data_IF_233101106113
#
_entry.id   IF_233101106113
#
_cell.length_a   1.000
_cell.length_b   1.000
_cell.length_c   1.000
_cell.angle_alpha   90.00
_cell.angle_beta   90.00
_cell.angle_gamma   90.00
#
_symmetry.space_group_name_H-M   'P 1'
#
loop_
_entity.id
_entity.type
_entity.pdbx_description
1 polymer ?
#
# COMPACT_ATOMS: atom_id res chain seq x y z
N UNK A 1 21.95 -2.95 -2.90
CA UNK A 1 22.93 -2.51 -4.14
C UNK A 1 21.60 -1.75 -5.00
N UNK A 2 21.34 -0.68 -4.75
CA UNK A 2 20.73 0.39 -5.96
C UNK A 2 21.47 1.01 -6.79
N UNK A 3 22.04 0.49 -7.84
CA UNK A 3 22.86 1.68 -8.66
C UNK A 3 21.98 2.65 -8.79
N UNK A 4 21.91 4.03 -8.95
CA UNK A 4 20.97 5.16 -9.24
C UNK A 4 20.49 5.03 -10.91
N UNK A 5 21.04 4.16 -11.49
CA UNK A 5 20.52 4.42 -12.87
C UNK A 5 19.05 3.25 -13.46
N UNK A 6 18.51 2.56 -13.28
CA UNK A 6 17.54 1.84 -13.53
C UNK A 6 16.65 0.62 -12.47
N UNK A 7 15.98 1.31 -12.00
CA UNK A 7 14.69 1.08 -10.90
C UNK A 7 14.22 -0.59 -11.21
N UNK A 8 13.68 -0.54 -12.18
CA UNK A 8 12.99 -1.88 -13.24
C UNK A 8 14.04 -1.89 -14.53
N UNK A 9 14.24 -3.16 -14.99
CA UNK A 9 14.42 -3.65 -15.98
C UNK A 9 13.27 -5.17 -16.78
N UNK A 10 12.74 -4.50 -17.19
CA UNK A 10 12.04 -5.29 -18.39
C UNK A 10 13.01 -6.70 -19.41
N UNK A 11 11.97 -7.31 -19.60
CA UNK A 11 13.18 -8.29 -20.93
C UNK A 11 12.73 -7.61 -21.77
N UNK A 12 14.22 -7.35 -22.71
CA UNK A 12 14.38 -6.07 -23.86
C UNK A 12 13.55 -6.78 -25.25
N UNK A 13 13.49 -8.00 -25.19
CA UNK A 13 12.53 -8.48 -25.84
C UNK A 13 10.67 -8.03 -25.77
N UNK A 14 10.21 -7.53 -24.44
CA UNK A 14 9.23 -7.58 -24.35
C UNK A 14 9.04 -6.01 -24.17
N UNK A 15 9.84 -4.87 -23.10
CA UNK A 15 9.74 -3.98 -23.45
C UNK A 15 9.09 -2.80 -24.42
N UNK A 16 9.58 -3.26 -25.63
CA UNK A 16 9.46 -2.75 -27.28
C UNK A 16 7.86 -2.94 -27.00
N UNK A 17 6.74 -3.95 -26.91
CA UNK A 17 5.77 -4.02 -26.63
C UNK A 17 4.48 -2.79 -25.57
N UNK A 18 4.94 -2.34 -24.61
CA UNK A 18 4.87 -1.79 -24.02
C UNK A 18 5.50 0.21 -23.85
N UNK A 19 6.33 0.33 -24.66
CA UNK A 19 6.74 1.63 -24.78
C UNK A 19 4.94 2.85 -24.81
N UNK A 20 4.02 2.62 -25.60
CA UNK A 20 2.94 3.08 -25.93
C UNK A 20 1.99 2.71 -24.60
N UNK A 21 2.35 2.12 -23.74
CA UNK A 21 0.93 1.61 -22.42
C UNK A 21 1.00 2.75 -21.79
N UNK A 22 -0.42 2.88 -21.41
CA UNK A 22 -0.97 4.47 -21.01
C UNK A 22 -0.54 4.34 -19.89
N UNK A 23 0.09 5.40 -19.34
CA UNK A 23 0.65 5.98 -17.78
C UNK A 23 -0.96 6.04 -17.07
N UNK A 24 -0.48 5.60 -15.86
CA UNK A 24 -1.62 6.23 -14.99
C UNK A 24 -1.83 7.60 -14.71
N UNK A 25 -3.65 7.67 -14.53
CA UNK A 25 -3.57 9.45 -13.78
C UNK A 25 -3.02 9.73 -12.55
N UNK A 26 -2.56 8.86 -11.59
CA UNK A 26 -2.20 9.01 -10.38
C UNK A 26 -0.57 9.38 -10.83
N UNK A 27 0.06 8.80 -11.94
CA UNK A 27 1.75 9.37 -12.24
C UNK A 27 1.41 10.52 -12.94
N UNK A 28 0.65 10.43 -14.02
CA UNK A 28 1.18 11.86 -15.20
C UNK A 28 0.82 13.38 -15.07
N UNK A 29 0.49 13.47 -13.66
CA UNK A 29 0.02 14.89 -13.27
C UNK A 29 1.07 15.29 -12.49
N UNK A 30 2.16 14.68 -12.16
CA UNK A 30 3.11 15.15 -11.33
C UNK A 30 4.44 15.11 -12.08
N UNK A 31 5.90 15.70 -12.38
CA UNK A 31 6.86 15.20 -12.91
C UNK A 31 7.62 13.83 -12.21
N UNK A 32 8.27 13.37 -12.80
CA UNK A 32 8.45 11.74 -12.28
C UNK A 32 9.40 11.04 -13.54
N UNK A 33 9.94 9.62 -12.85
CA UNK A 33 10.41 8.59 -14.24
C UNK A 33 9.82 7.91 -14.91
N UNK A 34 8.46 8.16 -14.75
CA UNK A 34 7.50 7.39 -15.19
C UNK A 34 7.65 6.77 -16.50
N UNK A 35 7.81 8.96 -17.20
CA UNK A 35 7.88 8.32 -18.88
C UNK A 35 9.06 7.48 -19.34
N UNK A 36 10.37 6.85 -18.61
CA UNK A 36 11.36 6.18 -18.66
C UNK A 36 11.65 5.04 -18.20
N UNK A 37 10.52 4.71 -17.07
CA UNK A 37 11.06 3.27 -16.41
C UNK A 37 9.42 2.28 -16.95
N UNK A 38 8.67 3.16 -16.81
CA UNK A 38 7.15 2.67 -17.61
C UNK A 38 7.13 0.94 -18.28
N UNK A 39 7.48 1.13 -19.46
CA UNK A 39 7.59 0.02 -19.85
C UNK A 39 7.81 -0.78 -19.45
N UNK A 40 9.86 -0.33 -18.58
CA UNK A 40 10.24 -1.97 -18.49
C UNK A 40 9.21 -2.29 -17.24
N UNK A 41 8.90 -1.48 -16.29
CA UNK A 41 8.52 -2.20 -15.22
C UNK A 41 7.13 -3.15 -15.69
N UNK A 42 6.38 -2.45 -16.68
CA UNK A 42 4.89 -3.50 -17.06
C UNK A 42 5.77 -4.88 -17.96
N UNK A 43 6.87 -4.32 -18.73
CA UNK A 43 7.43 -5.54 -19.50
C UNK A 43 8.06 -6.67 -18.17
N UNK A 44 8.78 -6.44 -16.83
CA UNK A 44 8.83 -7.37 -15.82
C UNK A 44 7.24 -7.86 -15.24
N UNK A 45 6.84 -6.95 -15.13
CA UNK A 45 4.88 -7.68 -14.22
C UNK A 45 4.54 -8.45 -15.67
N UNK A 46 4.58 -8.46 -17.13
CA UNK A 46 4.48 -9.45 -17.88
C UNK A 46 5.21 -10.60 -17.45
N UNK A 47 6.41 -10.58 -17.00
CA UNK A 47 7.05 -11.63 -17.02
C UNK A 47 7.13 -12.27 -16.03
N UNK A 48 6.75 -11.65 -14.51
CA UNK A 48 5.83 -12.01 -13.66
C UNK A 48 4.94 -13.41 -13.81
N UNK A 49 3.81 -12.87 -14.92
CA UNK A 49 2.51 -13.59 -15.06
C UNK A 49 2.86 -14.65 -15.41
N UNK A 50 3.74 -14.67 -16.79
CA UNK A 50 4.42 -15.74 -17.29
C UNK A 50 4.67 -17.09 -16.25
N UNK A 51 5.81 -16.43 -15.21
CA UNK A 51 5.99 -17.28 -14.78
C UNK A 51 5.09 -17.88 -13.11
N UNK A 52 4.19 -17.01 -13.01
CA UNK A 52 2.96 -17.56 -12.31
C UNK A 52 2.19 -18.81 -12.79
N UNK A 53 1.73 -18.42 -14.27
CA UNK A 53 1.44 -19.39 -15.32
C UNK A 53 2.04 -20.77 -14.99
N UNK A 54 3.75 -20.84 -15.39
CA UNK A 54 4.49 -22.22 -15.60
C UNK A 54 4.56 -22.47 -14.07
N UNK A 55 4.54 -21.76 -12.88
CA UNK A 55 4.48 -22.96 -11.47
C UNK A 55 2.73 -23.07 -11.51
N UNK A 56 1.20 -22.70 -12.24
CA UNK A 56 -0.08 -23.23 -12.13
C UNK A 56 0.37 -24.28 -12.83
N UNK A 57 0.74 -24.20 -14.19
CA UNK A 57 0.64 -25.44 -15.08
C UNK A 57 1.88 -27.02 -14.40
N UNK A 58 2.71 -26.66 -13.66
CA UNK A 58 3.53 -27.53 -12.70
C UNK A 58 2.65 -27.74 -11.28
N UNK A 59 1.58 -27.28 -10.74
CA UNK A 59 1.29 -27.99 -10.03
C UNK A 59 -0.03 -28.97 -10.65
N UNK A 60 -0.94 -28.64 -11.78
CA UNK A 60 -1.69 -29.03 -12.38
C UNK A 60 -0.90 -30.41 -12.66
N UNK A 61 -0.23 -30.33 -13.69
CA UNK A 61 1.19 -31.76 -13.83
C UNK A 61 1.17 -32.56 -12.61
N UNK A 62 1.67 -32.16 -11.47
CA UNK A 62 1.88 -32.81 -10.50
C UNK A 62 0.63 -33.48 -9.63
N UNK A 63 -0.33 -32.81 -9.84
CA UNK A 63 -2.19 -33.17 -9.49
C UNK A 63 -2.37 -32.65 -8.18
N UNK A 64 -1.31 -31.41 -7.70
CA UNK A 64 -1.39 -30.63 -6.15
C UNK A 64 -2.25 -29.35 -6.48
N UNK A 65 -2.52 -29.28 -7.55
CA UNK A 65 -3.56 -27.75 -7.61
C UNK A 65 -4.97 -27.90 -6.64
N UNK A 66 -5.50 -28.62 -6.77
CA UNK A 66 -6.62 -28.82 -6.13
C UNK A 66 -6.45 -28.64 -4.76
N UNK A 67 -5.37 -29.06 -3.95
CA UNK A 67 -4.81 -28.74 -2.82
C UNK A 67 -3.95 -27.53 -2.58
N UNK A 68 -3.88 -27.10 -3.11
CA UNK A 68 -3.42 -25.72 -3.31
C UNK A 68 -3.99 -24.08 -3.48
N UNK A 69 -3.51 -23.41 -2.25
CA UNK A 69 -3.81 -22.33 -1.84
C UNK A 69 -3.14 -21.45 -2.85
N UNK A 70 -3.11 -20.30 -4.03
CA UNK A 70 -1.98 -19.30 -4.61
C UNK A 70 -2.47 -18.31 -4.12
N UNK A 71 -1.26 -17.54 -3.45
CA UNK A 71 -1.45 -16.19 -2.82
C UNK A 71 -0.47 -15.14 -3.85
N UNK A 72 -1.00 -14.11 -4.82
CA UNK A 72 -0.10 -13.50 -5.29
C UNK A 72 -0.46 -12.00 -4.62
N UNK A 73 1.00 -11.41 -4.07
CA UNK A 73 0.83 -9.82 -3.39
C UNK A 73 2.64 -9.17 -4.33
N UNK A 74 2.48 -8.59 -3.44
CA UNK A 74 3.52 -7.16 -3.39
C UNK A 74 3.78 -6.50 -1.96
N UNK A 75 4.93 -6.21 -1.56
CA UNK A 75 5.44 -5.67 -0.56
C UNK A 75 4.96 -3.60 -0.58
N UNK A 76 5.07 -3.57 -1.91
CA UNK A 76 4.80 -2.32 -1.73
C UNK A 76 4.50 -2.03 -3.75
N UNK A 77 4.41 -0.41 -4.17
CA UNK A 77 4.01 -0.22 -4.94
C UNK A 77 5.04 0.95 -5.44
N UNK A 78 5.07 1.66 -6.79
CA UNK A 78 5.69 2.29 -6.85
C UNK A 78 5.01 3.51 -7.49
N UNK A 79 5.39 4.66 -7.04
CA UNK A 79 5.10 6.30 -7.33
C UNK A 79 6.30 6.86 -8.01
N UNK A 80 6.79 5.98 -8.73
CA UNK A 80 7.87 6.94 -10.13
C UNK A 80 9.07 8.08 -9.67
N UNK A 81 8.83 8.69 -8.53
CA UNK A 81 9.41 9.61 -8.06
C UNK A 81 8.61 11.07 -8.21
N UNK A 82 7.21 10.53 -8.16
CA UNK A 82 6.58 11.60 -8.29
C UNK A 82 5.71 12.34 -6.68
N UNK A 83 6.23 11.55 -5.98
CA UNK A 83 5.24 12.04 -4.75
C UNK A 83 6.60 12.47 -3.37
N UNK A 84 7.80 12.11 -3.90
CA UNK A 84 9.22 11.88 -3.29
C UNK A 84 10.72 11.85 -4.09
N UNK A 85 11.49 12.00 -3.79
CA UNK A 85 12.80 11.28 -4.52
C UNK A 85 13.04 10.03 -4.52
N UNK A 86 12.58 9.39 -3.79
CA UNK A 86 12.14 8.09 -3.81
C UNK A 86 11.11 7.26 -5.26
N UNK A 87 11.25 5.72 -5.28
CA UNK A 87 10.11 5.07 -5.97
C UNK A 87 9.19 4.57 -4.99
N UNK A 88 9.00 4.59 -3.39
CA UNK A 88 8.10 4.29 -2.79
C UNK A 88 7.98 5.03 -1.42
N UNK A 89 7.83 4.69 -0.01
CA UNK A 89 7.74 5.09 0.75
C UNK A 89 7.33 6.31 0.89
N UNK A 90 5.78 6.59 0.57
CA UNK A 90 4.82 7.36 0.81
C UNK A 90 3.64 6.94 1.30
N UNK A 91 2.88 7.62 1.82
CA UNK A 91 1.27 6.77 1.77
C UNK A 91 0.36 7.40 0.75
N UNK A 92 0.96 7.37 -0.39
CA UNK A 92 0.04 7.48 -2.02
C UNK A 92 -0.68 6.18 -2.20
N UNK A 93 -1.44 5.97 -2.55
CA UNK A 93 -1.81 4.14 -3.33
C UNK A 93 -0.95 4.08 -4.26
N UNK A 94 -0.65 5.05 -5.04
CA UNK A 94 0.50 4.16 -6.08
C UNK A 94 1.81 3.62 -5.20
N UNK A 95 1.90 3.93 -4.09
CA UNK A 95 3.03 2.96 -3.28
C UNK A 95 2.38 1.91 -2.09
N UNK A 96 0.91 2.19 -1.92
CA UNK A 96 0.72 1.65 -0.63
C UNK A 96 -1.06 0.46 -1.07
N UNK A 97 -0.86 0.49 -2.52
CA UNK A 97 -2.27 -0.57 -2.82
C UNK A 97 -1.37 -1.44 -3.54
N UNK A 98 -1.31 -2.46 -3.28
CA UNK A 98 -1.00 -3.33 -3.82
C UNK A 98 -1.15 -4.28 -4.07
N UNK A 99 -1.03 -4.87 -5.16
CA UNK A 99 -2.58 -6.21 -5.42
C UNK A 99 -2.34 -7.52 -4.26
N UNK A 100 -4.00 -8.05 -4.29
CA UNK A 100 -3.67 -9.32 -3.38
C UNK A 100 -4.82 -10.19 -4.06
N UNK A 101 -4.12 -11.03 -4.57
CA UNK A 101 -4.97 -12.30 -5.61
C UNK A 101 -4.69 -13.20 -4.36
N UNK A 102 -6.07 -13.71 -4.42
CA UNK A 102 -6.27 -15.32 -3.85
C UNK A 102 -7.08 -15.85 -4.47
N UNK A 103 -6.60 -17.89 -4.36
CA UNK A 103 -7.06 -18.63 -5.04
C UNK A 103 -6.94 -19.72 -4.88
N UNK A 104 -7.62 -21.12 -4.93
CA UNK A 104 -7.86 -22.17 -4.82
C UNK A 104 -8.28 -22.49 -2.91
N UNK A 105 -8.46 -23.89 -2.66
CA UNK A 105 -9.68 -23.83 -1.08
C UNK A 105 -10.90 -23.39 -0.83
N UNK A 106 -10.94 -22.52 0.03
CA UNK A 106 -12.53 -21.39 0.03
C UNK A 106 -12.64 -20.57 -0.84
N UNK A 107 -11.52 -20.02 -0.96
CA UNK A 107 -11.46 -18.81 -2.14
C UNK A 107 -12.40 -19.34 -3.48
N UNK A 108 -13.57 -19.01 -3.74
CA UNK A 108 -14.16 -19.07 -5.00
C UNK A 108 -13.55 -18.14 -6.25
N UNK A 109 -13.77 -18.22 -7.23
CA UNK A 109 -12.78 -17.48 -7.88
C UNK A 109 -13.45 -16.60 -8.85
N UNK A 110 -13.47 -15.31 -9.41
CA UNK A 110 -14.67 -14.56 -10.01
C UNK A 110 -14.86 -13.59 -9.50
N UNK A 111 -14.93 -13.26 -7.80
CA UNK A 111 -14.81 -12.65 -6.75
C UNK A 111 -14.15 -11.16 -7.05
N UNK A 112 -14.29 -9.81 -6.77
CA UNK A 112 -13.58 -8.48 -6.24
C UNK A 112 -14.02 -7.96 -4.68
N UNK A 113 -13.15 -7.97 -4.28
CA UNK A 113 -13.23 -7.62 -2.67
C UNK A 113 -13.01 -6.37 -2.56
N UNK A 114 -14.13 -5.77 -1.92
CA UNK A 114 -13.48 -4.02 -1.32
C UNK A 114 -12.68 -3.94 -0.29
N UNK A 115 -13.22 -4.81 0.75
CA UNK A 115 -12.21 -4.45 1.80
C UNK A 115 -11.05 -4.10 2.17
N UNK A 116 -11.29 -3.07 3.53
CA UNK A 116 -9.64 -2.71 3.45
C UNK A 116 -8.97 -4.08 4.10
N UNK A 117 -8.13 -4.33 3.57
CA UNK A 117 -6.64 -5.25 3.80
C UNK A 117 -5.20 -4.95 4.22
N UNK A 118 -4.87 -5.49 4.99
CA UNK A 118 -3.18 -5.14 5.30
C UNK A 118 -2.19 -5.76 4.85
N UNK A 119 -0.89 -5.77 4.49
CA UNK A 119 0.13 -7.18 4.48
C UNK A 119 0.13 -7.89 6.15
N UNK A 120 0.20 -6.90 6.71
CA UNK A 120 -0.13 -7.60 8.57
C UNK A 120 -1.06 -8.88 8.83
N UNK A 121 -2.00 -8.76 7.74
CA UNK A 121 -2.79 -9.90 7.86
C UNK A 121 -2.86 -10.92 7.43
N UNK A 122 -1.64 -11.05 6.38
CA UNK A 122 -1.28 -12.13 5.61
C UNK A 122 -1.10 -13.67 6.77
N UNK A 123 -0.18 -13.43 7.43
CA UNK A 123 0.34 -14.41 8.59
C UNK A 123 -0.71 -14.94 9.32
N UNK A 124 -1.60 -14.48 10.08
CA UNK A 124 -2.80 -14.80 10.67
C UNK A 124 -3.39 -15.45 10.00
N UNK A 125 -3.97 -15.02 8.44
CA UNK A 125 -4.65 -15.56 7.62
C UNK A 125 -4.10 -16.97 7.28
N UNK A 126 -2.81 -17.05 6.70
CA UNK A 126 -2.30 -18.24 6.49
C UNK A 126 -2.35 -19.26 7.50
N UNK A 127 -2.31 -18.83 9.25
CA UNK A 127 -1.94 -20.05 10.59
C UNK A 127 -4.00 -20.50 9.95
N UNK A 128 -4.77 -19.67 9.45
CA UNK A 128 -6.53 -20.02 10.35
C UNK A 128 -6.63 -20.93 8.62
N UNK A 129 -5.87 -20.60 7.79
CA UNK A 129 -6.41 -21.50 6.44
C UNK A 129 -5.46 -22.44 7.31
N UNK A 130 -4.72 -22.87 7.39
CA UNK A 130 -4.06 -24.14 7.83
C UNK A 130 -4.42 -24.78 9.02
N UNK A 131 -5.76 -24.04 9.63
CA UNK A 131 -6.07 -24.50 10.88
C UNK A 131 -5.36 -24.26 11.88
N UNK A 132 -4.11 -23.97 12.15
CA UNK A 132 -3.37 -23.56 12.99
C UNK A 132 -3.69 -22.20 14.00
N UNK A 133 -3.81 -22.87 15.23
CA UNK A 133 -4.38 -21.14 16.34
C UNK A 133 -3.35 -20.07 16.14
N UNK A 134 -3.87 -18.90 15.91
CA UNK A 134 -3.64 -17.55 15.78
C UNK A 134 -2.89 -17.14 17.25
N UNK A 135 -1.27 -16.83 16.95
CA UNK A 135 -1.03 -16.32 18.42
C UNK A 135 -1.63 -15.08 18.94
N UNK A 136 -1.76 -14.61 19.97
CA UNK A 136 -2.00 -13.50 20.31
C UNK A 136 -1.29 -12.06 19.98
N UNK A 137 0.01 -11.85 19.60
CA UNK A 137 1.40 -11.49 19.20
C UNK A 137 0.40 -10.65 17.66
N UNK A 138 -0.32 -11.67 17.52
CA UNK A 138 -0.41 -10.90 15.89
C UNK A 138 -1.02 -9.71 15.69
N UNK A 139 -0.71 -8.52 15.32
CA UNK A 139 -1.25 -7.14 15.24
C UNK A 139 -2.38 -7.23 13.67
N UNK A 140 -2.29 -8.23 12.88
CA UNK A 140 -3.28 -8.34 11.48
C UNK A 140 -4.01 -9.19 11.91
N UNK A 141 -5.18 -9.64 11.50
CA UNK A 141 -6.50 -9.87 11.53
C UNK A 141 -6.75 -11.08 10.00
N UNK A 142 -6.59 -12.00 10.85
CA UNK A 142 -7.50 -13.22 9.24
C UNK A 142 -8.38 -12.92 8.69
N UNK A 143 -8.02 -12.74 7.02
CA UNK A 143 -9.30 -12.53 5.87
C UNK A 143 -10.18 -13.40 6.18
N UNK A 144 -10.17 -14.82 6.58
CA UNK A 144 -11.01 -15.56 6.37
C UNK A 144 -12.14 -15.25 7.77
N UNK A 145 -11.38 -14.71 8.93
CA UNK A 145 -12.48 -14.16 10.46
C UNK A 145 -13.36 -13.22 9.62
N UNK A 146 -12.84 -11.97 9.10
CA UNK A 146 -13.51 -10.95 8.71
C UNK A 146 -14.40 -11.20 7.70
N UNK A 147 -14.53 -12.54 6.94
CA UNK A 147 -15.57 -12.85 5.49
C UNK A 147 -16.69 -13.67 6.78
N UNK A 148 -16.05 -14.60 7.90
CA UNK A 148 -16.93 -15.55 8.53
C UNK A 148 -17.55 -14.56 9.39
N UNK A 149 -17.36 -13.45 9.70
CA UNK A 149 -18.03 -12.77 10.75
C UNK A 149 -19.03 -11.57 9.81
N UNK A 150 -18.44 -11.50 8.52
CA UNK A 150 -18.93 -10.54 7.82
C UNK A 150 -18.45 -8.83 8.17
N UNK A 151 -16.96 -8.43 8.78
CA UNK A 151 -16.90 -7.57 9.90
C UNK A 151 -15.87 -7.15 8.65
N UNK A 152 -15.79 -5.68 8.49
CA UNK A 152 -14.89 -4.90 8.22
C UNK A 152 -13.93 -3.58 9.11
N UNK A 153 -12.77 -3.92 8.58
CA UNK A 153 -12.05 -2.54 9.20
C UNK A 153 -12.59 -1.49 9.02
N UNK A 154 -12.41 -0.47 9.63
CA UNK A 154 -13.16 1.09 9.37
C UNK A 154 -11.74 2.29 8.67
N UNK A 155 -10.42 1.48 8.69
CA UNK A 155 -9.28 2.03 8.43
C UNK A 155 -7.59 0.92 7.94
N UNK A 156 -6.97 1.25 7.63
CA UNK A 156 -5.37 0.79 7.70
C UNK A 156 -4.56 1.58 8.02
N UNK A 157 -4.11 1.10 8.97
CA UNK A 157 -2.63 2.09 9.20
C UNK A 157 -1.04 1.54 8.47
N UNK A 158 -0.48 3.02 7.96
CA UNK A 158 0.94 3.01 7.21
C UNK A 158 1.75 3.36 7.98
N UNK A 159 2.81 2.78 8.12
CA UNK A 159 4.06 3.08 8.82
C UNK A 159 4.78 3.80 7.60
N UNK A 160 5.38 4.76 7.27
CA UNK A 160 6.57 5.21 6.71
C UNK A 160 8.00 5.47 7.11
N UNK A 161 9.19 4.57 6.79
CA UNK A 161 10.06 5.10 7.71
C UNK A 161 11.14 5.15 6.64
N UNK A 162 12.50 5.09 7.15
CA UNK A 162 13.91 5.56 6.00
C UNK A 162 13.70 7.15 5.36
N UNK A 163 13.43 7.11 3.89
CA UNK A 163 13.17 8.46 4.07
C UNK A 163 12.36 9.93 4.26
N UNK A 164 11.38 9.48 5.39
CA UNK A 164 10.94 10.22 6.58
C UNK A 164 10.09 9.73 7.37
N UNK A 165 10.05 9.82 8.84
CA UNK A 165 9.47 9.36 9.62
C UNK A 165 8.34 9.87 9.80
N UNK A 166 6.88 8.56 8.74
CA UNK A 166 5.56 9.17 8.96
C UNK A 166 4.55 8.03 9.06
N UNK A 167 3.26 8.88 9.31
CA UNK A 167 2.24 7.84 9.80
C UNK A 167 0.98 7.79 8.72
N UNK A 168 -0.05 6.74 8.38
CA UNK A 168 -0.98 7.78 7.74
C UNK A 168 -1.84 6.92 8.30
N UNK A 169 -3.72 6.74 8.30
CA UNK A 169 -4.31 5.62 7.89
C UNK A 169 -5.13 6.13 6.64
N UNK A 170 -5.43 4.84 5.81
CA UNK A 170 -6.87 4.72 4.86
C UNK A 170 -8.10 4.27 5.75
N UNK A 171 -9.15 4.93 5.18
CA UNK A 171 -10.33 4.25 5.19
C UNK A 171 -10.52 4.10 4.24
N UNK A 172 -12.55 3.73 3.50
CA UNK A 172 -12.18 3.60 2.02
C UNK A 172 -12.81 4.63 1.85
N UNK A 173 -12.90 6.06 2.35
CA UNK A 173 -13.08 7.77 1.83
C UNK A 173 -11.75 8.20 1.91
N UNK A 174 -11.32 8.07 2.77
CA UNK A 174 -10.26 9.23 3.45
C UNK A 174 -8.75 8.80 3.42
N UNK A 175 -7.74 9.65 3.15
CA UNK A 175 -6.43 9.36 3.66
C UNK A 175 -5.88 10.57 4.49
N UNK A 176 -5.29 10.57 5.75
CA UNK A 176 -5.06 11.22 6.21
C UNK A 176 -3.52 10.43 6.65
N UNK A 177 -2.39 11.82 6.64
CA UNK A 177 -1.24 11.35 7.41
C UNK A 177 -0.19 12.55 7.99
N UNK A 178 0.59 12.06 8.46
CA UNK A 178 1.72 12.88 9.60
C UNK A 178 3.27 12.44 9.23
N UNK A 179 3.98 13.62 9.50
CA UNK A 179 5.35 13.44 9.25
C UNK A 179 6.01 14.17 9.96
N UNK A 180 7.44 13.78 10.28
CA UNK A 180 8.37 14.60 11.28
C UNK A 180 9.09 15.89 9.82
N UNK A 181 9.36 16.48 10.48
CA UNK A 181 9.99 17.74 9.46
C UNK A 181 12.16 17.30 9.62
N UNK A 182 12.20 16.48 10.48
CA UNK A 182 13.53 16.14 10.35
C UNK A 182 13.70 15.15 9.53
N UNK A 183 14.85 15.04 8.37
CA UNK A 183 15.04 13.79 7.73
C UNK A 183 15.65 12.64 8.96
N UNK A 184 14.66 12.27 9.41
CA UNK A 184 15.37 11.02 10.77
C UNK A 184 15.05 9.94 10.10
N UNK A 185 14.33 9.71 9.03
CA UNK A 185 13.40 8.75 9.12
C UNK A 185 14.85 7.01 8.74
N UNK A 186 16.04 7.48 8.49
CA UNK A 186 17.23 6.54 9.05
C UNK A 186 17.37 6.45 10.24
N UNK A 187 17.32 7.34 11.54
CA UNK A 187 17.99 7.03 12.77
C UNK A 187 17.18 7.04 13.80
N UNK A 188 15.47 7.40 12.97
CA UNK A 188 14.65 7.27 14.12
C UNK A 188 13.22 6.56 13.54
N UNK A 189 12.83 5.87 14.17
CA UNK A 189 11.54 5.06 13.74
C UNK A 189 9.94 5.79 14.39
N UNK A 190 10.24 6.51 14.85
CA UNK A 190 9.25 6.98 15.66
C UNK A 190 9.12 8.35 16.25
N UNK A 191 7.98 9.13 16.41
CA UNK A 191 8.28 10.11 17.05
C UNK A 191 7.42 10.67 17.91
N UNK A 192 7.75 11.36 19.16
CA UNK A 192 6.64 12.15 20.00
C UNK A 192 5.81 12.91 19.20
N UNK A 193 6.58 13.93 18.36
CA UNK A 193 5.94 15.17 17.68
C UNK A 193 5.52 14.73 16.07
N UNK A 194 4.65 14.87 15.47
CA UNK A 194 4.73 14.61 13.70
C UNK A 194 3.87 15.89 13.55
N UNK A 195 3.91 16.51 12.38
CA UNK A 195 3.50 17.59 11.71
C UNK A 195 2.28 16.53 11.06
N UNK A 196 0.82 17.22 10.56
CA UNK A 196 0.06 17.13 9.40
C UNK A 196 0.74 17.58 8.01
N UNK A 197 0.64 16.34 7.35
CA UNK A 197 0.91 16.34 5.75
C UNK A 197 -0.14 16.58 4.87
N UNK A 198 -1.23 15.48 5.04
CA UNK A 198 -2.07 15.09 3.57
C UNK A 198 -3.15 14.25 4.06
N UNK A 199 -4.13 15.39 3.38
CA UNK A 199 -5.42 15.03 3.89
C UNK A 199 -6.08 15.18 1.69
N UNK A 200 -6.46 13.66 2.01
CA UNK A 200 -7.61 13.11 0.18
C UNK A 200 -8.64 12.63 0.87
N UNK A 201 -9.51 13.24 -0.02
CA UNK A 201 -10.55 12.37 0.27
C UNK A 201 -11.42 11.73 -1.09
N UNK A 202 -10.90 10.21 -0.88
CA UNK A 202 -10.43 9.15 -2.29
C UNK A 202 -11.98 9.18 -3.18
N UNK A 203 -13.05 9.32 -2.31
CA UNK A 203 -14.29 9.49 -3.50
C UNK A 203 -14.39 10.38 -4.38
N UNK A 204 -13.69 11.17 -4.26
CA UNK A 204 -13.80 12.70 -5.19
C UNK A 204 -12.30 12.72 -5.98
N UNK A 205 -11.51 12.64 -5.37
CA UNK A 205 -9.96 12.53 -5.87
C UNK A 205 -9.51 10.89 -5.84
N UNK A 206 -9.79 10.09 -6.36
CA UNK A 206 -9.11 8.84 -6.13
C UNK A 206 -7.66 8.69 -6.49
N UNK A 207 -7.47 9.77 -7.08
CA UNK A 207 -5.65 9.52 -7.62
C UNK A 207 -4.94 10.45 -6.84
N UNK A 208 -5.39 11.53 -5.52
CA UNK A 208 -4.31 11.72 -4.35
C UNK A 208 -3.58 12.88 -4.87
N UNK A 209 -4.98 14.01 -5.90
CA UNK A 209 -4.17 15.16 -6.55
C UNK A 209 -4.49 16.54 -5.79
N UNK A 210 -5.67 16.42 -4.78
CA UNK A 210 -6.29 17.72 -4.14
C UNK A 210 -5.24 17.43 -2.93
N UNK A 211 -4.43 17.77 -2.05
CA UNK A 211 -4.02 17.84 -0.77
C UNK A 211 -4.95 18.83 0.18
N UNK A 212 -5.57 18.63 0.90
CA UNK A 212 -7.24 18.85 1.32
C UNK A 212 -6.50 19.86 3.04
N UNK A 213 -5.67 19.16 3.42
CA UNK A 213 -4.88 19.00 4.41
C UNK A 213 -5.08 20.57 6.04
N UNK A 214 -5.35 21.74 4.50
CA UNK A 214 -6.22 23.04 5.50
C UNK A 214 -7.12 23.32 4.66
N UNK A 215 -7.94 23.13 4.17
CA UNK A 215 -9.24 23.26 3.87
C UNK A 215 -10.55 23.38 5.22
N UNK A 216 -10.82 24.37 5.24
CA UNK A 216 -11.28 24.52 6.48
C UNK A 216 -12.92 23.63 5.97
N UNK A 217 -13.31 23.52 4.95
CA UNK A 217 -14.47 22.21 4.80
C UNK A 217 -14.14 21.19 5.14
N UNK A 218 -12.95 20.84 5.57
CA UNK A 218 -12.90 19.32 6.18
C UNK A 218 -12.30 19.40 7.56
N UNK A 219 -12.12 20.58 8.03
CA UNK A 219 -11.91 20.50 9.46
C UNK A 219 -12.10 19.19 10.77
N UNK A 220 -13.22 19.01 10.28
CA UNK A 220 -14.12 17.74 10.84
C UNK A 220 -13.67 16.85 10.54
N UNK A 221 -13.68 16.58 9.88
CA UNK A 221 -12.96 14.94 8.90
C UNK A 221 -11.44 14.90 9.56
N UNK A 222 -10.79 16.25 9.29
CA UNK A 222 -9.59 15.83 9.65
C UNK A 222 -8.95 15.55 11.42
N UNK A 223 -9.65 16.36 12.25
CA UNK A 223 -10.44 16.08 13.29
C UNK A 223 -10.45 14.78 13.68
N UNK A 224 -11.67 14.30 13.00
CA UNK A 224 -11.97 12.63 13.55
C UNK A 224 -10.76 11.49 13.08
N UNK A 225 -10.52 11.66 11.79
CA UNK A 225 -8.32 10.96 11.21
C UNK A 225 -7.71 11.48 12.17
N UNK A 226 -7.56 12.53 12.77
CA UNK A 226 -6.43 12.50 13.39
C UNK A 226 -6.70 11.54 14.83
N UNK A 227 -7.71 11.54 15.46
CA UNK A 227 -8.07 11.03 16.74
C UNK A 227 -7.98 9.38 16.05
N UNK A 228 -8.56 9.03 15.06
CA UNK A 228 -8.32 7.40 14.58
C UNK A 228 -6.89 7.12 14.58
N UNK A 229 -6.17 8.23 13.62
CA UNK A 229 -4.82 7.47 13.92
C UNK A 229 -3.97 7.45 14.54
N UNK A 230 -4.34 8.61 15.60
CA UNK A 230 -3.55 8.43 17.18
C UNK A 230 -3.80 7.44 17.47
N UNK A 231 -5.34 6.41 18.03
CA UNK A 231 -5.74 5.78 18.14
C UNK A 231 -4.65 4.31 17.65
N UNK A 232 -4.84 3.89 16.62
CA UNK A 232 -3.70 3.39 15.57
C UNK A 232 -2.65 2.67 16.11
N UNK A 233 -1.89 3.92 16.06
CA UNK A 233 -0.71 4.26 16.64
C UNK A 233 -0.15 3.78 17.75
N UNK A 234 -1.27 4.53 18.80
CA UNK A 234 -0.79 3.57 20.42
C UNK A 234 -1.28 1.86 20.54
N UNK A 235 -2.08 1.65 19.57
CA UNK A 235 -2.46 -0.11 19.19
C UNK A 235 -1.29 -0.16 18.85
N UNK A 236 -0.42 0.07 17.81
CA UNK A 236 0.79 -0.37 17.43
C UNK A 236 2.23 -0.32 18.30
N UNK A 237 2.01 0.16 19.73
CA UNK A 237 2.91 -0.04 20.46
C UNK A 237 3.59 1.33 20.75
N UNK A 238 3.04 2.26 19.94
CA UNK A 238 3.65 3.80 20.18
C UNK A 238 3.00 4.31 21.20
N UNK A 239 4.13 5.59 21.94
CA UNK A 239 3.53 6.46 22.66
C UNK A 239 2.32 7.47 22.40
N UNK A 240 1.82 7.74 22.99
CA UNK A 240 0.65 9.27 22.06
C UNK A 240 1.30 9.89 21.82
N UNK A 241 1.17 10.55 20.80
CA UNK A 241 2.13 11.40 20.24
C UNK A 241 1.20 12.83 20.09
N UNK A 242 1.79 14.05 20.04
CA UNK A 242 1.39 15.50 19.57
C UNK A 242 1.44 15.23 17.98
N UNK A 243 0.08 16.18 17.51
CA UNK A 243 0.08 16.05 16.01
C UNK A 243 0.17 18.14 16.04
N UNK A 244 0.92 18.25 15.54
CA UNK A 244 0.89 19.81 15.54
C UNK A 244 0.77 20.04 13.55
N UNK A 245 -0.47 21.51 13.69
CA UNK A 245 -0.65 21.76 12.30
C UNK A 245 0.81 21.84 11.15
N UNK A 246 -0.42 21.31 9.89
CA UNK A 246 0.64 21.44 8.91
C UNK A 246 1.04 22.74 8.49
N UNK A 247 2.40 23.09 8.52
CA UNK A 247 3.15 24.32 7.95
C UNK A 247 2.94 24.79 6.48
N UNK A 248 2.73 24.13 5.30
CA UNK A 248 2.28 24.21 4.22
C UNK A 248 1.51 23.35 3.72
N UNK A 249 0.69 23.44 2.67
CA UNK A 249 0.18 22.48 1.77
C UNK A 249 0.95 21.56 0.62
N UNK A 250 1.43 20.76 0.69
CA UNK A 250 2.47 19.60 -0.16
C UNK A 250 1.30 19.39 -1.45
N UNK A 251 2.47 19.73 -2.38
CA UNK A 251 1.53 19.59 -3.81
C UNK A 251 2.27 18.19 -4.54
N UNK A 252 3.40 17.50 -3.53
CA UNK A 252 4.23 16.78 -3.92
C UNK A 252 4.70 15.48 -2.94
#
# INVERSE_FOLDING_TARGET
>A
HQNDHHCYEGPKDTVDKFKDYPIPPDLSFLPGDYNKMYPDYIAAINRLDDNVGKLVKKLKEKGLYDNTIIIYTSDHGSHFKTRNLEYKRSCHDSATHTPLIISGGMFKGGVVDDRLVSLIDLPPTLLDMAGIPIPKSYSGISLLKEMRENKERDCVFIQISESQCGRAIRTKKYKYSVRTLAPTGYVAHNSDVYFEDYLYDLSVDPIEKNNLIKSPEYASVRAELKDMLINEMVKAGERKPKFLPALFVRKK
#
